data_IF_476767532379
#
_entry.id   IF_476767532379
#
_cell.length_a   1.000
_cell.length_b   1.000
_cell.length_c   1.000
_cell.angle_alpha   90.00
_cell.angle_beta   90.00
_cell.angle_gamma   90.00
#
_symmetry.space_group_name_H-M   'P 1'
#
loop_
_entity.id
_entity.type
_entity.pdbx_description
1 polymer ?
#
# COMPACT_ATOMS: atom_id res chain seq x y z
N UNK A 1 -27.88 -14.91 -6.12
CA UNK A 1 -26.65 -14.29 -5.64
C UNK A 1 -27.16 -12.95 -5.00
N UNK A 2 -26.75 -13.08 -3.68
CA UNK A 2 -27.13 -11.60 -2.63
C UNK A 2 -26.31 -10.93 -2.80
N UNK A 3 -26.51 -9.79 -4.11
CA UNK A 3 -25.60 -8.85 -3.81
C UNK A 3 -25.48 -7.59 -2.42
N UNK A 4 -24.55 -7.64 -1.78
CA UNK A 4 -24.49 -6.68 -0.82
C UNK A 4 -24.55 -5.17 -1.69
N UNK A 5 -25.61 -4.07 -1.38
CA UNK A 5 -25.37 -2.58 -1.75
C UNK A 5 -23.93 -2.02 -1.41
N UNK A 6 -23.15 -2.37 -2.22
CA UNK A 6 -21.68 -1.05 -2.19
C UNK A 6 -21.83 -0.15 -2.43
N UNK A 7 -22.03 0.45 -1.30
CA UNK A 7 -21.18 2.47 -2.09
C UNK A 7 -20.15 2.82 -2.45
N UNK A 8 -19.99 2.31 -3.63
CA UNK A 8 -18.36 2.46 -4.50
C UNK A 8 -18.25 3.93 -4.79
N UNK A 9 -19.12 4.66 -4.43
CA UNK A 9 -19.30 6.03 -4.68
C UNK A 9 -18.78 6.48 -5.93
N UNK A 10 -18.75 5.88 -7.12
CA UNK A 10 -17.58 6.34 -7.85
C UNK A 10 -18.33 6.91 -9.33
N UNK A 11 -19.51 7.18 -9.04
CA UNK A 11 -20.03 8.83 -9.63
C UNK A 11 -19.62 10.02 -9.56
N UNK A 12 -19.03 9.59 -8.47
CA UNK A 12 -19.11 11.06 -7.36
C UNK A 12 -17.42 10.88 -7.30
N UNK A 13 -16.77 10.02 -7.21
CA UNK A 13 -15.35 9.89 -7.29
C UNK A 13 -14.87 10.33 -8.88
N UNK A 14 -15.06 10.52 -10.05
CA UNK A 14 -15.21 10.75 -11.16
C UNK A 14 -15.12 11.97 -12.00
N UNK A 15 -16.30 12.69 -10.68
CA UNK A 15 -16.46 14.18 -10.57
C UNK A 15 -15.43 15.08 -9.69
N UNK A 16 -14.34 13.85 -9.26
CA UNK A 16 -13.39 15.09 -8.41
C UNK A 16 -12.25 14.68 -9.43
N UNK A 17 -11.22 15.80 -9.43
CA UNK A 17 -9.56 15.60 -9.18
C UNK A 17 -8.88 14.77 -8.71
N UNK A 18 -8.14 13.98 -9.30
CA UNK A 18 -6.80 12.63 -8.91
C UNK A 18 -6.53 13.89 -7.65
N UNK A 19 -4.97 12.84 -6.48
CA UNK A 19 -4.73 13.06 -5.44
C UNK A 19 -4.53 14.28 -6.10
N UNK A 20 -4.07 15.79 -4.89
CA UNK A 20 -3.57 16.76 -4.89
C UNK A 20 -2.31 17.47 -4.72
N UNK A 21 -1.23 17.76 -4.93
CA UNK A 21 0.34 18.03 -4.45
C UNK A 21 0.15 18.75 -3.49
N UNK A 22 -0.52 19.63 -3.12
CA UNK A 22 -0.65 20.10 -1.64
C UNK A 22 -1.20 19.45 -0.45
N UNK A 23 -1.43 18.43 -0.64
CA UNK A 23 -2.27 17.34 0.48
C UNK A 23 -1.29 15.98 0.33
N UNK A 24 -1.92 14.79 -0.67
CA UNK A 24 -1.95 13.75 -0.94
C UNK A 24 -0.10 13.92 -1.47
N UNK A 25 0.84 15.01 -2.12
CA UNK A 25 2.05 14.91 -2.32
C UNK A 25 2.52 15.28 -1.65
N UNK A 26 2.09 15.98 -0.28
CA UNK A 26 3.06 16.53 0.54
C UNK A 26 3.88 15.21 1.56
N UNK A 27 2.85 13.68 1.35
CA UNK A 27 3.24 13.10 2.87
C UNK A 27 4.39 12.06 2.61
N UNK A 28 4.90 11.78 3.21
CA UNK A 28 5.93 10.90 3.23
C UNK A 28 4.89 9.30 3.08
N UNK A 29 5.34 8.74 1.81
CA UNK A 29 5.04 7.30 1.55
C UNK A 29 6.01 6.55 1.33
N UNK A 30 5.19 5.21 2.37
CA UNK A 30 6.38 3.83 2.48
C UNK A 30 5.89 3.40 2.02
N UNK A 31 6.33 2.12 0.86
CA UNK A 31 5.46 0.96 0.46
C UNK A 31 6.34 -0.85 0.98
N UNK A 32 5.36 -1.29 1.37
CA UNK A 32 5.88 -2.80 1.87
C UNK A 32 4.95 -3.83 1.32
N UNK A 33 5.76 -4.24 0.30
CA UNK A 33 5.72 -5.14 -0.86
C UNK A 33 6.03 -7.03 -0.17
N UNK A 34 4.70 -7.57 -0.79
CA UNK A 34 4.75 -8.94 -0.44
C UNK A 34 4.90 -9.61 -1.51
N UNK A 35 5.86 -10.56 -1.18
CA UNK A 35 6.30 -10.90 -2.59
C UNK A 35 5.75 -12.54 -3.19
N UNK A 36 4.76 -13.14 -2.19
CA UNK A 36 3.96 -14.16 -2.47
C UNK A 36 2.42 -13.74 -2.39
N UNK A 37 2.52 -12.39 -2.97
CA UNK A 37 1.00 -11.35 -2.86
C UNK A 37 0.45 -12.92 -4.18
N UNK A 38 -0.51 -13.23 -4.09
CA UNK A 38 -1.35 -13.82 -5.11
C UNK A 38 -2.53 -12.93 -5.91
N UNK A 39 -3.06 -12.08 -4.74
CA UNK A 39 -4.10 -10.87 -5.31
C UNK A 39 -3.54 -10.10 -6.02
N UNK A 40 -2.33 -9.15 -5.78
CA UNK A 40 -1.66 -8.32 -6.03
C UNK A 40 -0.13 -8.57 -6.21
N UNK A 41 0.02 -9.36 -7.47
CA UNK A 41 1.55 -9.81 -7.95
C UNK A 41 2.23 -8.69 -7.67
N UNK A 42 3.63 -9.47 -7.44
CA UNK A 42 4.53 -8.49 -7.37
C UNK A 42 5.31 -7.91 -8.79
N UNK A 43 4.92 -7.88 -9.34
CA UNK A 43 4.96 -7.41 -10.29
C UNK A 43 3.67 -6.08 -10.83
N UNK A 44 2.92 -6.26 -10.31
CA UNK A 44 1.87 -5.76 -10.05
C UNK A 44 2.12 -3.97 -9.07
N UNK A 45 2.57 -5.10 -7.81
CA UNK A 45 2.90 -3.98 -6.65
C UNK A 45 4.57 -3.04 -7.42
N UNK A 46 4.77 -3.72 -8.07
CA UNK A 46 6.37 -2.99 -8.58
C UNK A 46 5.85 -1.99 -9.47
N UNK A 47 5.04 -2.01 -10.48
CA UNK A 47 4.30 -1.02 -11.36
C UNK A 47 3.92 -0.12 -10.54
N UNK A 48 3.08 -0.63 -9.51
CA UNK A 48 2.73 0.84 -8.47
C UNK A 48 3.65 1.85 -7.99
N UNK A 49 4.75 1.12 -7.59
CA UNK A 49 5.76 2.08 -6.86
C UNK A 49 6.43 2.62 -8.30
N UNK A 50 6.34 2.14 -9.35
CA UNK A 50 6.75 3.29 -10.61
C UNK A 50 5.94 4.23 -10.82
N UNK A 51 5.09 3.99 -10.94
CA UNK A 51 3.87 5.09 -11.15
C UNK A 51 3.74 6.04 -10.11
N UNK A 52 3.89 5.68 -8.87
CA UNK A 52 3.42 7.02 -7.59
C UNK A 52 4.74 6.76 -6.67
N UNK A 53 5.61 7.97 -6.76
CA UNK A 53 6.65 8.82 -5.41
C UNK A 53 6.44 7.64 -4.41
N UNK A 54 7.27 6.95 -3.82
CA UNK A 54 7.46 6.49 -2.69
C UNK A 54 9.15 6.75 -2.38
N UNK A 55 8.66 7.39 -0.84
CA UNK A 55 10.13 7.88 -0.20
C UNK A 55 11.02 6.25 -0.20
N UNK A 56 10.37 5.22 0.31
CA UNK A 56 10.72 3.92 0.54
C UNK A 56 9.91 2.95 -0.03
N UNK A 57 10.59 1.71 -0.35
CA UNK A 57 10.06 0.21 -0.42
C UNK A 57 10.42 -0.54 0.29
N UNK A 58 9.79 -1.22 1.28
CA UNK A 58 10.64 -2.39 1.71
C UNK A 58 9.81 -3.77 1.02
N UNK A 59 10.44 -4.94 1.10
CA UNK A 59 10.32 -6.60 1.06
C UNK A 59 9.71 -7.17 1.83
N UNK A 60 9.05 -7.86 2.06
CA UNK A 60 8.51 -9.29 2.99
C UNK A 60 8.82 -10.09 2.21
N UNK A 61 9.62 -11.10 1.94
CA UNK A 61 9.82 -12.32 1.39
C UNK A 61 8.88 -13.53 1.59
N UNK A 62 7.94 -14.27 1.27
CA UNK A 62 7.22 -15.15 2.20
C UNK A 62 5.86 -14.60 2.28
N UNK A 63 5.97 -13.21 2.48
CA UNK A 63 4.11 -12.50 2.62
C UNK A 63 3.57 -12.89 1.79
N UNK A 64 2.58 -13.44 1.97
CA UNK A 64 1.03 -13.50 1.39
C UNK A 64 0.47 -12.23 1.63
N UNK A 65 -1.36 -11.91 0.53
CA UNK A 65 -1.43 -10.75 0.73
C UNK A 65 -2.20 -10.70 2.38
N UNK A 66 -1.87 -10.90 2.90
CA UNK A 66 -2.24 -10.81 4.27
C UNK A 66 -1.00 -11.30 5.50
N UNK A 67 0.30 -10.03 5.26
CA UNK A 67 1.29 -10.37 6.05
C UNK A 67 1.40 -9.87 7.04
N UNK A 68 0.12 -9.78 7.89
CA UNK A 68 -0.39 -9.22 9.07
C UNK A 68 -0.65 -10.72 9.84
N UNK A 69 -0.92 -11.90 9.03
CA UNK A 69 -1.43 -13.45 9.40
C UNK A 69 -0.15 -14.15 8.55
N UNK A 70 0.70 -14.05 7.61
CA UNK A 70 1.31 -14.70 7.14
C UNK A 70 2.71 -14.64 7.63
N UNK A 71 3.04 -13.36 7.85
CA UNK A 71 4.49 -13.12 8.01
C UNK A 71 4.48 -11.51 9.04
N UNK A 72 3.32 -11.62 10.51
CA UNK A 72 3.38 -10.75 11.40
C UNK A 72 4.41 -10.25 11.91
N UNK A 73 5.87 -10.59 11.85
CA UNK A 73 6.92 -10.08 13.12
C UNK A 73 7.68 -9.86 11.74
N UNK A 74 7.84 -10.01 11.04
CA UNK A 74 8.42 -9.10 9.65
C UNK A 74 7.75 -8.30 9.37
N UNK A 75 6.54 -8.16 9.04
CA UNK A 75 5.34 -6.51 9.14
C UNK A 75 6.22 -5.83 10.41
N UNK A 76 5.70 -6.21 11.66
CA UNK A 76 6.01 -5.41 12.45
C UNK A 76 7.39 -5.08 12.57
N UNK A 77 8.37 -5.64 12.32
CA UNK A 77 10.17 -5.07 12.03
C UNK A 77 9.73 -3.92 10.74
N UNK A 78 9.34 -4.36 10.01
CA UNK A 78 8.67 -2.98 8.57
C UNK A 78 8.64 -1.65 9.35
N UNK A 79 7.66 -2.07 10.12
CA UNK A 79 6.30 -0.89 10.51
C UNK A 79 7.40 -0.02 12.16
N UNK A 80 8.49 -1.06 12.72
CA UNK A 80 9.34 -0.31 13.73
C UNK A 80 10.32 0.37 12.99
N UNK A 81 11.01 -0.23 11.96
CA UNK A 81 11.71 0.63 10.95
C UNK A 81 11.23 1.93 10.64
N UNK A 82 10.47 1.82 10.25
CA UNK A 82 9.55 3.47 9.76
C UNK A 82 9.37 3.87 10.87
N UNK A 83 8.39 3.08 12.02
CA UNK A 83 8.50 4.22 13.19
C UNK A 83 9.87 5.16 13.42
N UNK A 84 10.88 4.27 13.53
CA UNK A 84 12.31 4.73 14.33
C UNK A 84 12.78 5.60 13.09
N UNK A 85 12.60 5.81 11.99
CA UNK A 85 13.50 6.20 10.62
C UNK A 85 12.95 7.80 10.78
N UNK A 86 11.70 7.97 11.26
CA UNK A 86 11.01 9.28 11.07
C UNK A 86 10.51 9.88 12.36
N UNK A 87 10.95 9.15 13.25
CA UNK A 87 11.05 9.43 15.13
C UNK A 87 11.58 11.81 14.37
N UNK A 88 10.82 12.31 14.92
CA UNK A 88 10.90 13.76 15.08
C UNK A 88 11.68 14.24 16.35
#
# INVERSE_FOLDING_TARGET
MMVRPTSFFQEDLSKRAAFSEERYGLVDKVFVLCVEDASLTPDYQRWMVKNSPMKEVMEINGADHMPMLSKPRELCQCIAAIANSYIR
#
